data_IF_131621487778
#
_entry.id   IF_131621487778
#
_cell.length_a   1.000
_cell.length_b   1.000
_cell.length_c   1.000
_cell.angle_alpha   90.00
_cell.angle_beta   90.00
_cell.angle_gamma   90.00
#
_symmetry.space_group_name_H-M   'P 1'
#
loop_
_entity.id
_entity.type
_entity.pdbx_description
1 polymer ?
#
# COMPACT_ATOMS: atom_id res chain seq x y z
N UNK A 1 -6.68 16.28 10.54
CA UNK A 1 -6.78 16.07 11.80
C UNK A 1 -8.56 16.52 12.68
N UNK A 2 -8.63 17.56 12.70
CA UNK A 2 -10.09 18.49 12.72
C UNK A 2 -11.43 17.77 12.74
N UNK A 3 -11.35 16.95 11.18
CA UNK A 3 -12.40 16.71 10.90
C UNK A 3 -13.16 15.30 11.46
N UNK A 4 -11.63 14.15 12.18
CA UNK A 4 -11.17 13.09 12.10
C UNK A 4 -11.72 13.07 13.89
N UNK A 5 -11.16 14.03 14.50
CA UNK A 5 -11.35 14.02 16.15
C UNK A 5 -12.69 14.92 16.00
N UNK A 6 -13.70 15.27 15.80
CA UNK A 6 -15.00 15.47 15.50
C UNK A 6 -16.03 14.69 15.30
N UNK A 7 -15.34 13.52 14.76
CA UNK A 7 -16.57 12.46 14.28
C UNK A 7 -16.87 11.80 15.55
N UNK A 8 -18.59 11.55 15.30
CA UNK A 8 -19.13 10.33 16.42
C UNK A 8 -18.21 9.24 16.64
N UNK A 9 -18.25 9.53 18.47
CA UNK A 9 -17.60 8.39 18.80
C UNK A 9 -16.28 8.73 18.53
N UNK A 10 -15.35 9.32 18.29
CA UNK A 10 -14.16 9.68 18.92
C UNK A 10 -14.05 11.43 19.98
N UNK A 11 -13.93 10.69 20.93
CA UNK A 11 -14.05 11.87 22.27
C UNK A 11 -12.55 11.80 22.74
N UNK A 12 -11.57 10.98 22.98
CA UNK A 12 -10.04 11.27 23.20
C UNK A 12 -9.35 10.67 22.32
N UNK A 13 -7.77 10.93 23.02
CA UNK A 13 -6.62 10.58 21.70
C UNK A 13 -6.73 9.20 21.77
N UNK A 14 -7.24 7.99 22.14
CA UNK A 14 -6.86 6.75 22.03
C UNK A 14 -7.75 6.46 20.65
N UNK A 15 -9.14 6.85 21.23
CA UNK A 15 -10.20 6.68 20.13
C UNK A 15 -9.57 7.49 19.13
N UNK A 16 -9.03 8.52 18.65
CA UNK A 16 -8.53 9.39 17.72
C UNK A 16 -7.29 8.46 16.94
N UNK A 17 -6.02 7.91 17.75
CA UNK A 17 -5.79 7.06 17.55
C UNK A 17 -5.91 5.73 17.27
N UNK A 18 -7.28 5.42 16.93
CA UNK A 18 -7.61 4.23 16.61
C UNK A 18 -7.94 3.96 14.79
N UNK A 19 -8.19 2.94 14.66
CA UNK A 19 -8.99 2.79 12.75
C UNK A 19 -10.60 3.50 12.98
N UNK A 20 -11.25 3.73 13.90
CA UNK A 20 -12.58 4.25 14.11
C UNK A 20 -12.54 5.98 13.94
N UNK A 21 -11.61 6.96 14.07
CA UNK A 21 -11.25 7.62 13.57
C UNK A 21 -10.14 7.81 12.43
N UNK A 22 -10.19 7.09 11.02
CA UNK A 22 -9.71 7.04 10.17
C UNK A 22 -10.07 6.17 8.96
N UNK A 23 -11.41 6.13 8.71
CA UNK A 23 -11.97 4.92 7.77
C UNK A 23 -11.98 5.71 6.79
N UNK A 24 -11.60 4.34 5.33
CA UNK A 24 -11.66 4.83 4.28
C UNK A 24 -12.33 5.35 3.60
N UNK A 25 -13.85 5.45 3.97
CA UNK A 25 -14.68 6.32 3.99
C UNK A 25 -15.68 6.87 5.34
N UNK A 26 -15.66 7.94 4.69
CA UNK A 26 -16.53 8.78 6.09
C UNK A 26 -18.03 8.67 5.87
N UNK A 27 -18.59 7.94 6.87
CA UNK A 27 -20.29 7.74 6.73
C UNK A 27 -20.25 9.79 7.60
N UNK A 28 -21.13 10.27 6.59
CA UNK A 28 -21.81 11.47 6.91
C UNK A 28 -22.69 11.42 7.85
N UNK A 29 -23.24 9.94 8.34
CA UNK A 29 -24.62 10.45 10.03
C UNK A 29 -23.12 10.23 11.13
N UNK A 30 -21.83 10.14 11.19
CA UNK A 30 -20.79 10.40 11.99
C UNK A 30 -20.14 11.59 11.81
N UNK A 31 -20.49 12.75 10.82
CA UNK A 31 -19.95 14.16 10.64
C UNK A 31 -20.94 15.19 11.66
N UNK A 32 -20.71 15.91 12.43
CA UNK A 32 -20.49 16.76 13.19
C UNK A 32 -19.99 18.22 12.63
N UNK A 33 -20.89 18.91 11.69
CA UNK A 33 -19.82 20.19 11.26
C UNK A 33 -20.18 20.95 12.23
N UNK A 34 -20.61 21.46 13.19
CA UNK A 34 -20.71 22.38 14.23
C UNK A 34 -19.87 22.56 15.47
N UNK A 35 -18.90 20.69 15.61
CA UNK A 35 -18.38 20.43 15.89
C UNK A 35 -16.84 20.80 15.42
N UNK A 36 -16.67 21.03 14.26
CA UNK A 36 -15.61 21.02 13.19
C UNK A 36 -15.14 22.52 13.44
N UNK A 37 -16.36 22.84 12.79
CA UNK A 37 -16.13 25.32 13.36
C UNK A 37 -15.79 24.91 14.73
N UNK A 38 -16.66 24.85 16.06
CA UNK A 38 -15.87 25.23 17.37
C UNK A 38 -14.19 24.81 17.38
N UNK A 39 -14.20 23.41 16.80
CA UNK A 39 -13.16 23.00 17.19
C UNK A 39 -11.85 23.77 16.47
N UNK A 40 -12.03 24.05 15.13
CA UNK A 40 -11.23 24.75 14.13
C UNK A 40 -11.25 26.41 14.91
N UNK A 41 -12.23 27.20 15.10
CA UNK A 41 -12.06 28.14 16.19
C UNK A 41 -11.34 28.49 16.98
N UNK A 42 -11.04 27.17 17.83
CA UNK A 42 -9.83 26.94 19.08
C UNK A 42 -8.61 27.11 19.06
N UNK A 43 -8.19 26.77 17.64
CA UNK A 43 -7.04 26.23 17.28
C UNK A 43 -6.16 27.45 17.23
N UNK A 44 -5.04 27.73 18.63
CA UNK A 44 -4.38 28.83 19.10
C UNK A 44 -3.14 28.84 17.70
N UNK A 45 -2.52 29.77 17.69
CA UNK A 45 -1.03 29.71 16.37
C UNK A 45 -0.08 28.87 17.25
N UNK A 46 0.25 28.94 19.21
CA UNK A 46 1.12 28.49 19.62
C UNK A 46 0.51 26.66 19.96
N UNK A 47 -0.70 26.15 19.36
CA UNK A 47 -1.38 24.62 19.44
C UNK A 47 -1.12 24.31 18.30
N UNK A 48 -0.83 24.87 16.83
CA UNK A 48 -0.53 24.41 15.50
C UNK A 48 -0.05 22.53 15.38
N UNK A 49 -0.48 21.51 15.19
CA UNK A 49 -0.21 20.43 15.23
C UNK A 49 0.54 20.66 14.11
N UNK A 50 2.28 19.47 14.34
CA UNK A 50 3.19 19.32 14.09
C UNK A 50 2.83 18.76 12.37
N UNK A 51 3.18 18.90 11.32
CA UNK A 51 2.69 17.97 10.16
C UNK A 51 3.78 17.19 9.61
N UNK A 52 3.14 15.35 10.12
CA UNK A 52 3.73 14.57 10.43
C UNK A 52 5.37 14.17 8.38
N UNK A 53 6.30 14.20 8.95
CA UNK A 53 7.27 14.17 7.27
C UNK A 53 7.70 12.74 7.49
N UNK A 54 7.19 11.75 6.67
CA UNK A 54 7.48 10.27 6.27
C UNK A 54 9.02 9.92 5.41
N UNK A 55 9.89 9.05 5.90
CA UNK A 55 11.01 8.83 4.52
C UNK A 55 10.65 7.06 4.79
N UNK A 56 11.07 6.51 3.68
CA UNK A 56 11.64 4.78 3.97
C UNK A 56 13.07 4.71 3.99
N UNK A 57 13.43 4.61 5.11
CA UNK A 57 14.69 3.84 5.61
C UNK A 57 15.59 2.49 4.88
N UNK A 58 14.27 1.51 4.82
CA UNK A 58 14.44 0.32 4.19
C UNK A 58 12.93 0.26 3.17
N UNK A 59 13.22 -0.70 2.31
CA UNK A 59 12.14 -1.51 1.36
C UNK A 59 12.22 -2.67 1.20
N UNK A 60 10.97 -3.43 0.68
CA UNK A 60 11.62 -4.64 0.16
C UNK A 60 12.05 -4.70 -1.29
N UNK A 61 12.69 -5.39 -1.13
CA UNK A 61 13.91 -5.73 -2.69
C UNK A 61 13.14 -6.39 -3.75
N UNK A 62 11.72 -6.14 -4.26
CA UNK A 62 11.19 -6.81 -5.30
C UNK A 62 11.64 -6.42 -7.01
N UNK A 63 11.95 -7.79 -7.33
CA UNK A 63 12.68 -7.29 -9.04
C UNK A 63 11.99 -7.66 -9.77
N UNK A 64 11.34 -6.92 -10.72
CA UNK A 64 10.38 -7.06 -12.04
C UNK A 64 10.99 -8.38 -12.94
N UNK A 65 10.48 -9.19 -13.38
CA UNK A 65 10.93 -10.25 -14.40
C UNK A 65 11.28 -11.78 -13.19
N UNK A 66 11.75 -11.19 -11.89
CA UNK A 66 11.81 -12.24 -11.40
C UNK A 66 11.43 -12.78 -9.52
N UNK A 67 10.89 -11.48 -9.04
CA UNK A 67 10.15 -12.13 -7.96
C UNK A 67 9.16 -11.84 -8.31
N UNK A 68 8.43 -11.18 -9.51
CA UNK A 68 6.86 -11.34 -10.04
C UNK A 68 6.72 -11.24 -11.46
N UNK A 69 6.36 -10.87 -12.30
CA UNK A 69 6.49 -11.29 -14.13
C UNK A 69 6.29 -10.07 -14.49
N UNK A 70 5.60 -8.91 -14.01
CA UNK A 70 5.18 -7.91 -14.69
C UNK A 70 6.82 -6.77 -14.16
N UNK A 71 6.92 -7.05 -15.69
CA UNK A 71 8.36 -5.96 -16.31
C UNK A 71 8.47 -4.92 -15.90
N UNK A 72 6.95 -4.00 -16.22
CA UNK A 72 7.26 -2.93 -16.67
C UNK A 72 6.64 -1.67 -15.57
N UNK A 73 6.20 -2.23 -14.65
CA UNK A 73 5.41 -2.06 -13.15
C UNK A 73 6.14 -2.34 -12.10
N UNK A 74 6.59 -1.25 -11.32
CA UNK A 74 7.31 -1.23 -10.23
C UNK A 74 6.63 -1.48 -9.01
N UNK A 75 6.70 -1.87 -7.21
CA UNK A 75 6.35 -2.11 -6.68
C UNK A 75 6.23 -1.08 -5.77
N UNK A 76 6.79 0.30 -6.02
CA UNK A 76 6.52 1.65 -5.63
C UNK A 76 5.90 2.14 -6.16
N UNK A 77 4.22 2.82 -5.74
CA UNK A 77 3.68 3.57 -6.48
C UNK A 77 3.89 4.97 -6.43
N UNK A 78 3.95 5.66 -5.18
CA UNK A 78 4.55 6.98 -4.88
C UNK A 78 5.38 6.74 -3.86
N UNK A 79 6.10 8.07 -3.16
CA UNK A 79 6.58 8.00 -1.92
C UNK A 79 6.46 9.57 -1.60
N UNK A 80 5.93 10.03 -1.11
CA UNK A 80 5.99 11.89 -0.54
C UNK A 80 6.01 11.96 0.71
N UNK A 81 6.17 13.00 1.26
CA UNK A 81 6.31 13.43 2.56
C UNK A 81 5.45 12.87 3.75
N UNK A 82 4.23 12.73 3.24
CA UNK A 82 3.00 12.36 4.16
C UNK A 82 2.41 11.37 4.18
N UNK A 83 2.97 10.21 2.60
CA UNK A 83 2.06 9.88 2.03
C UNK A 83 2.88 8.14 1.22
N UNK A 84 3.22 7.46 2.20
CA UNK A 84 4.25 6.34 0.88
C UNK A 84 3.07 4.88 0.62
N UNK A 85 3.14 4.77 -0.43
CA UNK A 85 2.70 3.82 -1.20
C UNK A 85 3.23 2.62 -1.85
N UNK A 86 2.47 0.89 -1.68
CA UNK A 86 3.21 0.08 -2.17
C UNK A 86 2.04 -0.68 -2.98
N UNK A 87 2.71 -1.52 -3.67
CA UNK A 87 2.02 -2.72 -4.29
C UNK A 87 2.32 -4.07 -4.30
N UNK A 88 1.39 -4.80 -3.93
CA UNK A 88 2.15 -6.40 -3.54
C UNK A 88 2.03 -7.47 -4.85
N UNK A 89 2.48 -7.16 -5.44
CA UNK A 89 3.00 -8.02 -6.61
C UNK A 89 3.67 -9.35 -6.25
N UNK A 90 4.90 -9.26 -5.78
CA UNK A 90 5.71 -10.16 -5.65
C UNK A 90 5.58 -11.42 -4.59
N UNK A 91 5.81 -12.59 -4.70
CA UNK A 91 5.63 -13.76 -4.07
C UNK A 91 5.80 -14.23 -2.87
N UNK A 92 6.54 -13.24 -2.04
CA UNK A 92 7.27 -13.62 -1.19
C UNK A 92 5.95 -13.21 0.05
N UNK A 93 5.76 -14.25 1.00
CA UNK A 93 4.50 -14.04 2.63
C UNK A 93 4.21 -13.17 2.90
N UNK A 94 5.89 -12.55 3.54
CA UNK A 94 6.29 -11.50 4.68
C UNK A 94 7.14 -10.27 4.10
N UNK A 95 6.47 -9.07 4.12
CA UNK A 95 7.00 -7.91 3.60
C UNK A 95 8.05 -6.97 5.24
N UNK A 96 8.87 -6.88 5.20
CA UNK A 96 9.63 -5.85 5.93
C UNK A 96 9.62 -4.56 4.96
N UNK A 97 9.39 -3.27 6.47
CA UNK A 97 10.01 -2.03 5.85
C UNK A 97 10.52 -1.02 7.16
N UNK A 98 11.28 -0.50 6.77
CA UNK A 98 11.68 0.68 7.91
C UNK A 98 11.48 1.63 7.54
N UNK A 99 10.35 2.65 8.26
CA UNK A 99 10.02 3.86 8.19
C UNK A 99 10.85 4.77 9.38
N UNK A 100 10.75 6.42 9.01
CA UNK A 100 11.29 6.98 9.65
C UNK A 100 10.04 8.09 9.52
N UNK A 101 9.80 9.07 10.88
CA UNK A 101 9.12 10.03 10.72
C UNK A 101 10.37 11.17 11.83
N UNK A 102 11.54 11.32 11.91
CA UNK A 102 12.19 12.32 12.61
C UNK A 102 12.87 13.72 11.91
N UNK A 103 12.10 13.44 10.56
CA UNK A 103 12.33 14.44 10.01
C UNK A 103 11.03 15.79 10.00
N UNK A 104 10.41 14.80 10.97
CA UNK A 104 9.05 15.99 11.68
C UNK A 104 9.42 17.13 12.80
N UNK A 105 8.94 18.27 12.30
CA UNK A 105 9.37 19.23 13.44
C UNK A 105 8.04 20.08 14.04
N UNK A 106 8.12 20.34 14.95
CA UNK A 106 7.14 21.71 15.72
C UNK A 106 7.64 22.55 15.59
N UNK A 107 6.72 23.39 15.09
CA UNK A 107 6.47 24.81 14.87
C UNK A 107 6.99 25.90 16.06
N UNK A 108 6.29 25.34 17.08
CA UNK A 108 6.80 25.90 18.80
C UNK A 108 8.05 24.76 18.95
N UNK A 109 8.27 24.12 18.72
CA UNK A 109 10.11 23.64 19.16
C UNK A 109 9.86 22.54 20.35
N UNK A 110 8.27 21.48 20.20
CA UNK A 110 8.08 20.92 21.23
C UNK A 110 8.79 19.75 20.95
N UNK A 111 8.91 18.73 22.30
CA UNK A 111 9.99 17.49 21.65
C UNK A 111 8.51 16.90 21.33
N UNK A 112 8.78 16.01 19.70
CA UNK A 112 7.44 15.58 19.57
C UNK A 112 8.15 13.75 20.26
N UNK A 113 6.64 12.69 20.01
CA UNK A 113 7.11 11.82 19.93
C UNK A 113 5.91 11.12 18.74
N UNK A 114 6.37 10.10 18.97
CA UNK A 114 5.22 9.08 16.87
C UNK A 114 4.41 8.20 17.60
N UNK A 115 3.51 7.75 17.12
CA UNK A 115 2.65 6.87 17.67
C UNK A 115 2.22 6.10 16.01
N UNK A 116 2.76 5.17 15.78
CA UNK A 116 2.64 4.37 14.41
C UNK A 116 1.23 3.00 14.99
N UNK A 117 -0.15 3.11 13.93
CA UNK A 117 -1.06 2.64 14.10
C UNK A 117 -1.76 1.99 13.09
N UNK A 118 -1.82 0.60 13.07
CA UNK A 118 -2.64 -0.06 12.27
C UNK A 118 -3.92 0.59 11.95
N UNK A 119 -4.36 0.69 10.67
CA UNK A 119 -5.70 1.50 10.31
C UNK A 119 -6.68 0.52 9.61
N UNK A 120 -6.18 -0.79 9.00
CA UNK A 120 -6.69 -1.27 7.88
C UNK A 120 -5.90 -2.97 7.81
N UNK A 121 -6.75 -3.68 7.95
CA UNK A 121 -5.91 -5.14 7.93
C UNK A 121 -6.24 -6.37 9.39
N UNK A 122 -5.94 -7.19 9.48
CA UNK A 122 -5.66 -8.13 10.22
C UNK A 122 -4.47 -7.82 11.81
N UNK A 123 -4.99 -7.34 12.64
CA UNK A 123 -3.84 -7.07 13.46
C UNK A 123 -2.37 -8.40 13.63
N UNK A 124 -3.19 -9.45 13.83
CA UNK A 124 -2.58 -10.74 14.53
C UNK A 124 -1.33 -11.16 12.56
N UNK A 125 -1.42 -10.03 12.00
CA UNK A 125 -0.44 -10.44 10.51
C UNK A 125 0.28 -9.29 10.66
N UNK A 126 0.07 -7.92 11.04
CA UNK A 126 0.90 -6.90 10.89
C UNK A 126 1.67 -6.48 12.21
N UNK A 127 3.15 -6.38 12.10
CA UNK A 127 3.68 -6.32 13.08
C UNK A 127 4.60 -5.02 12.91
N UNK A 128 4.26 -3.85 14.37
CA UNK A 128 4.81 -2.60 13.96
C UNK A 128 5.60 -2.32 15.50
N UNK A 129 7.33 -2.30 14.94
CA UNK A 129 7.68 -2.30 15.89
C UNK A 129 8.71 -1.11 15.99
N UNK A 130 8.20 -0.32 16.98
CA UNK A 130 9.00 0.95 17.27
C UNK A 130 10.58 1.02 17.81
N UNK A 131 11.46 1.25 17.09
CA UNK A 131 12.97 1.25 17.37
C UNK A 131 14.03 2.66 18.31
N UNK A 132 13.05 3.48 18.05
CA UNK A 132 13.80 4.66 18.96
C UNK A 132 12.77 4.93 20.05
N UNK A 133 13.35 5.83 21.44
CA UNK A 133 12.29 5.85 22.57
C UNK A 133 11.36 7.07 22.09
N UNK A 134 11.69 7.77 21.21
CA UNK A 134 10.82 8.64 20.95
C UNK A 134 9.84 8.28 19.77
N UNK A 135 9.75 6.94 19.30
CA UNK A 135 9.06 6.67 18.38
C UNK A 135 9.24 6.99 16.56
N UNK A 136 10.46 7.88 16.77
CA UNK A 136 10.27 8.43 15.06
C UNK A 136 10.56 7.26 14.24
N UNK A 137 11.21 5.92 14.36
CA UNK A 137 11.42 4.84 13.73
C UNK A 137 10.66 3.97 14.12
N UNK A 138 10.06 3.32 12.75
CA UNK A 138 9.57 2.22 12.99
C UNK A 138 10.12 0.67 11.80
N UNK A 139 9.88 -0.66 12.41
CA UNK A 139 10.32 -1.62 11.65
C UNK A 139 8.73 -2.30 11.39
N UNK A 140 8.23 -2.22 10.35
CA UNK A 140 6.93 -2.43 9.91
C UNK A 140 7.28 -4.08 9.46
N UNK A 141 6.54 -4.93 9.71
CA UNK A 141 6.47 -6.63 8.82
C UNK A 141 5.12 -6.83 9.06
N UNK A 142 5.08 -7.09 7.53
CA UNK A 142 3.20 -7.36 6.83
C UNK A 142 2.98 -9.05 6.71
N UNK A 143 2.47 -9.94 6.45
CA UNK A 143 2.32 -11.36 6.13
C UNK A 143 1.20 -10.80 5.42
N UNK A 144 0.85 -11.62 4.66
CA UNK A 144 0.21 -11.28 3.31
C UNK A 144 -1.23 -12.04 3.89
N UNK A 145 -2.36 -11.14 3.89
CA UNK A 145 -3.80 -11.35 4.18
C UNK A 145 -4.81 -10.88 3.33
N UNK A 146 -5.69 -11.30 3.47
CA UNK A 146 -7.11 -10.43 2.53
C UNK A 146 -7.31 -9.48 3.87
N UNK A 147 -7.24 -7.78 3.45
CA UNK A 147 -7.19 -7.44 4.74
C UNK A 147 -8.82 -6.62 5.12
N UNK A 148 -9.03 -6.79 6.03
CA UNK A 148 -10.68 -6.55 6.30
C UNK A 148 -10.46 -4.73 6.93
N UNK A 149 -11.32 -3.76 6.33
CA UNK A 149 -11.95 -2.84 6.56
C UNK A 149 -12.14 -2.65 8.12
N UNK A 150 -12.51 -1.68 9.02
CA UNK A 150 -13.19 -1.29 10.04
C UNK A 150 -14.33 -1.40 10.03
N UNK A 151 -15.17 -1.27 9.11
CA UNK A 151 -16.61 -2.06 8.77
C UNK A 151 -17.20 -3.51 8.50
N UNK A 152 -15.34 -4.54 8.80
CA UNK A 152 -15.81 -5.86 8.15
C UNK A 152 -15.73 -5.94 6.84
N UNK A 153 -15.77 -5.49 5.59
CA UNK A 153 -15.75 -5.51 4.34
C UNK A 153 -14.10 -5.55 4.24
N UNK A 154 -14.17 -6.59 3.33
CA UNK A 154 -12.83 -7.03 2.41
C UNK A 154 -12.17 -5.95 1.97
N UNK A 155 -11.36 -5.95 1.95
CA UNK A 155 -10.83 -4.19 1.17
C UNK A 155 -9.32 -4.67 0.47
N UNK A 156 -8.72 -3.94 -0.48
CA UNK A 156 -7.38 -3.85 -1.36
C UNK A 156 -6.39 -3.10 -1.03
N UNK A 157 -6.42 -3.10 0.39
CA UNK A 157 -5.34 -2.34 1.14
C UNK A 157 -5.01 -2.69 2.49
N UNK A 158 -3.84 -2.86 3.02
CA UNK A 158 -3.52 -2.61 4.00
C UNK A 158 -3.08 -1.32 4.35
N UNK A 159 -3.55 -0.20 5.87
CA UNK A 159 -3.13 1.30 6.34
C UNK A 159 -2.54 0.80 7.24
N UNK A 160 -1.35 2.02 7.02
CA UNK A 160 -0.51 2.35 8.51
C UNK A 160 -0.40 3.81 8.75
N UNK A 161 -0.62 4.60 9.61
CA UNK A 161 -0.23 5.86 10.32
C UNK A 161 0.54 5.96 11.30
N UNK A 162 1.32 7.21 11.29
CA UNK A 162 2.05 7.66 12.21
C UNK A 162 1.48 9.18 12.35
N UNK A 163 1.33 9.34 13.87
CA UNK A 163 0.97 10.73 14.39
C UNK A 163 2.46 11.55 15.27
N UNK A 164 2.26 12.69 14.91
CA UNK A 164 3.47 13.11 15.99
C UNK A 164 2.72 13.85 17.39
N UNK A 165 2.81 13.36 18.18
CA UNK A 165 2.43 14.13 19.40
C UNK A 165 3.52 15.04 20.25
N UNK A 166 2.94 16.46 20.11
CA UNK A 166 3.77 17.47 20.78
C UNK A 166 3.37 17.66 22.39
N UNK A 167 2.59 17.00 22.87
CA UNK A 167 2.07 17.25 24.61
C UNK A 167 1.06 17.92 24.13
N UNK A 168 0.52 18.88 23.46
CA UNK A 168 -0.81 19.88 23.45
C UNK A 168 -1.77 19.28 22.35
N UNK A 169 -1.03 18.76 21.67
CA UNK A 169 -2.23 18.07 20.55
C UNK A 169 -1.51 16.98 19.91
N UNK A 170 -2.21 16.20 19.18
CA UNK A 170 -1.97 15.31 18.37
C UNK A 170 -2.17 15.54 16.76
N UNK A 171 -0.55 15.08 15.99
CA UNK A 171 -0.89 16.00 14.54
C UNK A 171 -2.41 14.98 13.51
N UNK A 172 -2.46 15.19 12.39
CA UNK A 172 -2.98 14.88 11.38
C UNK A 172 -1.82 13.66 11.19
N UNK A 173 -2.50 12.79 10.92
CA UNK A 173 -1.29 11.51 10.50
C UNK A 173 -0.76 11.77 8.90
N UNK A 174 0.41 11.21 8.89
CA UNK A 174 1.30 10.51 7.89
C UNK A 174 0.82 9.21 7.30
N UNK A 175 0.87 8.60 5.91
CA UNK A 175 0.14 7.42 5.83
C UNK A 175 1.11 6.27 4.98
N UNK A 176 1.08 5.01 5.34
CA UNK A 176 1.47 4.20 4.84
C UNK A 176 0.81 3.08 4.50
N UNK A 177 0.87 2.68 3.21
CA UNK A 177 -0.23 1.99 2.44
C UNK A 177 0.10 1.10 1.42
N UNK A 178 -0.72 -0.69 1.21
CA UNK A 178 0.01 -1.27 1.14
C UNK A 178 -1.26 -2.07 0.07
N UNK A 179 -1.63 -1.71 -1.23
CA UNK A 179 -2.19 -2.11 -1.99
C UNK A 179 -2.24 -3.48 -2.64
N UNK A 180 -3.47 -4.34 -2.62
CA UNK A 180 -2.96 -6.07 -2.59
C UNK A 180 -4.31 -6.46 -4.10
N UNK A 181 -3.49 -7.39 -4.76
CA UNK A 181 -4.66 -8.03 -5.85
C UNK A 181 -5.60 -8.87 -5.45
N UNK A 182 -6.83 -7.89 -4.97
CA UNK A 182 -7.48 -9.19 -4.44
C UNK A 182 -8.42 -10.46 -5.69
N UNK A 183 -8.46 -9.71 -6.30
CA UNK A 183 -8.66 -10.85 -7.76
C UNK A 183 -7.75 -11.81 -8.12
N UNK A 184 -6.53 -11.96 -7.40
CA UNK A 184 -5.58 -12.70 -7.35
C UNK A 184 -6.07 -14.11 -6.45
N UNK A 185 -6.30 -15.00 -6.49
CA UNK A 185 -5.93 -16.07 -5.53
C UNK A 185 -4.77 -16.70 -5.63
N UNK A 186 -4.11 -16.38 -4.43
CA UNK A 186 -3.26 -17.01 -3.76
C UNK A 186 -2.76 -17.66 -2.79
N UNK A 187 -2.80 -19.14 -2.87
CA UNK A 187 -2.03 -19.74 -1.94
C UNK A 187 -0.37 -20.35 -1.51
N UNK A 188 -0.50 -19.85 -0.49
CA UNK A 188 0.59 -19.89 -0.02
C UNK A 188 0.79 -21.35 0.89
N UNK A 189 1.95 -21.84 1.48
CA UNK A 189 2.13 -23.39 2.04
C UNK A 189 3.38 -22.85 2.78
N UNK A 190 3.57 -24.34 4.24
CA UNK A 190 4.93 -24.30 4.62
C UNK A 190 6.02 -24.86 4.09
N UNK A 191 6.94 -24.09 3.49
CA UNK A 191 8.55 -24.51 3.52
C UNK A 191 9.28 -25.19 4.12
N UNK A 192 10.33 -25.20 3.62
CA UNK A 192 11.37 -25.85 4.72
C UNK A 192 11.52 -25.09 6.23
N UNK A 193 11.69 -24.88 6.87
CA UNK A 193 11.64 -24.50 8.15
C UNK A 193 10.73 -23.94 9.00
N UNK A 194 9.40 -24.50 8.01
CA UNK A 194 7.89 -23.92 8.66
C UNK A 194 7.85 -21.99 8.03
N UNK A 195 8.71 -21.74 7.49
CA UNK A 195 8.79 -20.31 6.60
C UNK A 195 7.38 -20.72 5.48
N UNK A 196 5.93 -19.48 5.65
CA UNK A 196 5.67 -19.97 4.41
C UNK A 196 6.01 -19.23 3.10
N UNK A 197 5.90 -20.06 2.02
CA UNK A 197 6.15 -19.75 0.59
C UNK A 197 4.95 -19.79 -0.52
N UNK A 198 4.77 -19.29 -1.32
CA UNK A 198 3.72 -19.20 -2.62
C UNK A 198 3.85 -20.39 -3.30
N UNK A 199 3.05 -21.20 -3.12
CA UNK A 199 2.45 -22.51 -3.80
C UNK A 199 1.96 -21.94 -5.00
N UNK A 200 0.86 -21.07 -5.48
CA UNK A 200 -0.04 -21.19 -6.11
C UNK A 200 -0.44 -19.56 -6.83
N UNK A 201 -0.57 -19.13 -7.36
CA UNK A 201 -0.99 -17.83 -8.21
C UNK A 201 -1.60 -17.80 -9.38
N UNK A 202 -3.21 -17.26 -9.10
CA UNK A 202 -3.84 -17.22 -9.96
C UNK A 202 -4.41 -15.78 -11.15
N UNK A 203 -3.49 -15.43 -11.98
CA UNK A 203 -3.66 -14.15 -12.91
C UNK A 203 -5.44 -14.09 -13.44
N UNK A 204 -5.78 -14.92 -13.46
CA UNK A 204 -7.61 -14.93 -13.79
C UNK A 204 -8.36 -13.45 -13.23
N UNK A 205 -8.06 -12.94 -13.64
CA UNK A 205 -9.01 -11.43 -13.04
C UNK A 205 -10.27 -11.41 -14.12
N UNK A 206 -11.47 -11.08 -13.29
CA UNK A 206 -12.78 -11.15 -14.38
C UNK A 206 -12.51 -9.12 -14.40
N UNK A 207 -12.86 -9.46 -15.89
CA UNK A 207 -12.65 -7.91 -16.36
C UNK A 207 -13.68 -6.86 -15.95
N UNK A 208 -14.54 -7.76 -15.37
CA UNK A 208 -15.65 -6.47 -15.43
C UNK A 208 -15.33 -6.47 -13.49
N UNK A 209 -14.91 -7.17 -13.13
CA UNK A 209 -14.77 -6.93 -11.36
C UNK A 209 -13.76 -5.24 -11.19
N UNK A 210 -14.56 -4.45 -10.86
CA UNK A 210 -13.56 -3.28 -10.30
C UNK A 210 -12.66 -3.28 -9.65
N UNK A 211 -12.13 -4.83 -8.98
CA UNK A 211 -11.00 -4.64 -8.21
C UNK A 211 -9.84 -5.14 -9.12
N UNK A 212 -9.88 -5.12 -10.42
CA UNK A 212 -8.84 -5.37 -11.22
C UNK A 212 -8.62 -4.09 -12.06
N UNK A 213 -7.75 -3.42 -11.30
CA UNK A 213 -7.43 -2.07 -11.88
C UNK A 213 -6.00 -2.45 -12.58
N UNK A 214 -6.35 -2.44 -13.86
CA UNK A 214 -5.05 -2.92 -14.81
C UNK A 214 -3.99 -2.08 -14.69
N UNK A 215 -4.06 -0.98 -14.31
CA UNK A 215 -2.86 0.51 -14.60
C UNK A 215 -2.10 -0.21 -13.16
N UNK A 216 -2.59 -0.71 -12.08
CA UNK A 216 -1.61 -1.23 -10.78
C UNK A 216 -1.81 -2.64 -11.11
N UNK A 217 -2.60 -3.46 -11.38
CA UNK A 217 -2.04 -5.43 -11.26
C UNK A 217 -2.01 -5.73 -12.87
N UNK A 218 -1.46 -6.45 -13.41
CA UNK A 218 -0.98 -7.29 -14.57
C UNK A 218 -2.25 -8.61 -14.13
N UNK A 219 -2.81 -8.68 -15.39
CA UNK A 219 -3.80 -9.96 -15.33
C UNK A 219 -3.70 -11.17 -16.60
N UNK A 220 -3.72 -12.17 -16.42
CA UNK A 220 -3.68 -12.88 -17.66
C UNK A 220 -4.99 -14.12 -17.50
N UNK A 221 -4.86 -14.85 -18.49
CA UNK A 221 -6.11 -16.32 -18.97
C UNK A 221 -5.10 -17.71 -18.09
N UNK A 222 -4.08 -17.20 -17.51
CA UNK A 222 -3.39 -18.51 -16.67
C UNK A 222 -3.39 -18.32 -14.94
N UNK A 223 -2.61 -20.07 -14.60
CA UNK A 223 -2.30 -19.90 -13.11
C UNK A 223 -1.25 -20.20 -13.35
N UNK A 224 -0.60 -20.01 -12.40
CA UNK A 224 1.34 -20.38 -12.08
C UNK A 224 1.48 -21.51 -10.73
N UNK A 225 1.81 -22.25 -11.07
CA UNK A 225 2.35 -23.23 -9.87
C UNK A 225 3.87 -23.04 -9.42
N UNK A 226 4.40 -22.67 -8.57
CA UNK A 226 5.69 -22.61 -7.80
C UNK A 226 6.78 -23.28 -7.91
N UNK A 227 7.83 -23.70 -8.21
CA UNK A 227 8.72 -24.73 -8.24
C UNK A 227 10.00 -24.60 -7.30
N UNK A 228 9.74 -25.10 -6.44
CA UNK A 228 10.91 -24.92 -5.37
C UNK A 228 12.29 -25.92 -5.73
N UNK A 229 13.53 -25.77 -5.69
CA UNK A 229 14.53 -26.90 -5.50
C UNK A 229 14.14 -27.41 -4.05
N UNK A 230 15.41 -28.45 -3.91
CA UNK A 230 15.63 -29.15 -2.42
C UNK A 230 15.97 -28.10 -0.88
N UNK A 231 16.47 -27.16 -1.60
CA UNK A 231 17.30 -26.33 -0.76
C UNK A 231 16.09 -25.43 -0.21
N UNK A 232 14.53 -25.33 -0.71
CA UNK A 232 13.55 -24.48 -0.52
C UNK A 232 13.77 -22.94 -1.57
N UNK A 233 15.03 -22.96 -2.25
CA UNK A 233 14.57 -21.77 -3.09
C UNK A 233 13.62 -21.72 -4.19
N UNK A 234 13.05 -20.72 -4.70
CA UNK A 234 12.60 -20.66 -6.11
C UNK A 234 13.19 -21.07 -7.16
N UNK A 235 12.78 -21.84 -8.42
CA UNK A 235 13.85 -22.64 -9.20
C UNK A 235 12.78 -22.77 -10.27
N UNK A 236 11.49 -22.10 -10.56
CA UNK A 236 10.36 -22.12 -11.75
C UNK A 236 9.31 -21.94 -11.04
N UNK A 237 8.52 -21.97 -12.82
CA UNK A 237 7.20 -21.92 -12.58
C UNK A 237 6.54 -23.06 -13.58
N UNK A 238 5.38 -23.84 -13.21
CA UNK A 238 4.88 -24.19 -13.66
C UNK A 238 3.19 -23.80 -14.17
N UNK A 239 3.32 -23.15 -15.78
CA UNK A 239 2.19 -22.52 -15.69
C UNK A 239 0.79 -23.29 -16.64
N UNK A 240 -0.65 -22.90 -16.55
CA UNK A 240 -1.51 -23.70 -17.11
C UNK A 240 -2.39 -22.34 -17.57
N UNK A 241 -2.59 -22.38 -18.73
CA UNK A 241 -3.46 -21.53 -19.51
C UNK A 241 -4.18 -22.18 -20.47
N UNK A 242 -4.63 -21.04 -21.89
CA UNK A 242 -5.46 -22.21 -22.74
C UNK A 242 -4.69 -22.33 -24.06
N UNK A 243 -3.45 -22.06 -23.86
CA UNK A 243 -2.30 -23.11 -24.69
C UNK A 243 -1.77 -24.27 -24.25
N UNK A 244 -2.24 -24.72 -23.14
CA UNK A 244 -1.95 -25.53 -22.53
C UNK A 244 -1.22 -25.47 -21.22
N UNK A 245 0.26 -26.54 -20.86
CA UNK A 245 0.94 -26.61 -19.55
C UNK A 245 2.67 -25.94 -20.10
N UNK A 246 2.97 -24.94 -19.60
CA UNK A 246 4.45 -24.61 -19.61
C UNK A 246 5.09 -24.68 -18.66
N UNK A 247 6.48 -24.81 -18.78
CA UNK A 247 7.85 -25.02 -17.14
C UNK A 247 8.50 -23.57 -17.89
N UNK A 248 8.83 -23.24 -16.70
CA UNK A 248 9.52 -21.61 -16.69
C UNK A 248 10.42 -22.25 -15.80
N UNK A 249 11.80 -21.73 -16.24
CA UNK A 249 13.17 -21.70 -14.75
C UNK A 249 13.58 -19.73 -14.87
N UNK A 250 14.11 -19.99 -14.35
CA UNK A 250 14.80 -18.90 -13.48
C UNK A 250 16.39 -18.33 -13.98
N UNK A 251 16.92 -17.58 -15.39
CA UNK A 251 18.03 -17.65 -15.89
C UNK A 251 18.67 -16.55 -15.12
N UNK A 252 19.82 -16.65 -15.17
CA UNK A 252 20.33 -15.24 -15.24
C UNK A 252 19.81 -13.53 -14.89
N UNK A 253 19.17 -13.71 -15.66
CA UNK A 253 18.10 -12.51 -17.00
C UNK A 253 17.03 -12.50 -16.21
N UNK A 254 15.79 -13.53 -15.87
CA UNK A 254 14.83 -14.08 -15.48
C UNK A 254 14.06 -14.98 -16.19
N UNK A 255 12.92 -15.05 -15.96
CA UNK A 255 12.16 -16.60 -16.32
C UNK A 255 12.55 -16.41 -17.67
N UNK A 256 12.73 -17.60 -18.40
CA UNK A 256 12.92 -18.60 -19.32
C UNK A 256 11.95 -19.62 -19.59
N UNK A 257 11.38 -20.13 -20.59
CA UNK A 257 10.67 -21.01 -21.06
C UNK A 257 11.64 -22.15 -21.12
N UNK A 258 10.96 -23.66 -20.42
CA UNK A 258 12.02 -24.62 -20.85
C UNK A 258 12.02 -25.43 -22.24
N UNK A 259 13.67 -25.58 -22.64
CA UNK A 259 13.89 -25.76 -24.61
C UNK A 259 15.44 -25.80 -24.31
N UNK A 260 16.12 -25.88 -25.48
CA UNK A 260 17.06 -26.13 -26.00
C UNK A 260 18.26 -24.93 -25.53
N UNK A 261 19.32 -24.73 -25.70
CA UNK A 261 20.18 -23.50 -25.31
C UNK A 261 20.01 -22.26 -26.73
N UNK A 262 19.17 -21.47 -26.03
CA UNK A 262 18.60 -20.48 -26.55
C UNK A 262 17.10 -20.03 -26.50
N UNK A 263 16.62 -20.59 -25.35
CA UNK A 263 15.06 -20.41 -25.00
C UNK A 263 15.09 -19.02 -24.58
N UNK A 264 13.83 -18.68 -25.18
CA UNK A 264 13.51 -17.26 -24.62
C UNK A 264 12.84 -17.01 -23.54
N UNK A 265 13.57 -15.39 -23.50
CA UNK A 265 13.21 -14.72 -22.10
C UNK A 265 11.63 -14.55 -22.11
N UNK A 266 10.49 -14.72 -21.00
CA UNK A 266 9.40 -14.74 -20.78
C UNK A 266 9.24 -13.53 -19.80
N UNK A 267 8.55 -12.16 -20.60
CA UNK A 267 8.73 -10.96 -20.51
C UNK A 267 6.83 -11.03 -20.10
N UNK A 268 6.52 -10.33 -19.37
CA UNK A 268 4.96 -10.29 -19.32
C UNK A 268 4.97 -8.25 -18.74
N UNK A 269 4.53 -7.69 -20.16
CA UNK A 269 3.78 -6.65 -19.96
C UNK A 269 2.51 -6.08 -19.62
N UNK A 270 2.55 -5.98 -18.48
CA UNK A 270 1.03 -5.08 -18.03
C UNK A 270 0.49 -4.21 -18.86
N UNK A 271 -0.71 -4.29 -19.50
CA UNK A 271 -1.51 -3.73 -20.51
C UNK A 271 -1.59 -2.33 -19.74
N UNK A 272 -1.36 -1.64 -20.02
CA UNK A 272 -2.55 0.37 -19.66
C UNK A 272 -3.53 0.34 -19.82
N UNK A 273 -4.47 -0.03 -18.77
CA UNK A 273 -6.12 0.17 -19.05
C UNK A 273 -6.65 1.34 -19.93
N UNK A 274 -7.09 0.83 -21.29
CA UNK A 274 -7.84 1.66 -21.96
C UNK A 274 -8.70 2.85 -21.68
N UNK A 275 -9.12 3.03 -20.90
CA UNK A 275 -10.12 3.99 -19.58
C UNK A 275 -9.25 5.06 -18.88
N UNK A 276 -7.78 5.84 -18.94
CA UNK A 276 -7.21 7.04 -18.59
C UNK A 276 -7.93 8.44 -19.01
N UNK A 277 -9.24 8.25 -19.82
CA UNK A 277 -10.02 10.10 -20.10
C UNK A 277 -9.35 10.33 -18.57
N UNK A 278 -8.23 10.59 -18.70
CA UNK A 278 -7.62 12.20 -17.66
C UNK A 278 -8.41 13.84 -18.30
N UNK A 279 -9.42 13.72 -17.64
CA UNK A 279 -10.45 14.97 -17.62
C UNK A 279 -9.62 15.96 -16.66
N UNK A 280 -8.42 16.45 -18.33
CA UNK A 280 -7.83 17.84 -17.28
C UNK A 280 -9.18 18.31 -17.30
N UNK A 281 -9.13 19.03 -16.21
CA UNK A 281 -10.23 20.63 -16.33
C UNK A 281 -9.58 21.54 -16.35
N UNK A 282 -9.00 22.02 -17.91
CA UNK A 282 -8.42 22.93 -18.55
C UNK A 282 -9.17 24.18 -18.09
N UNK A 283 -8.82 24.96 -16.70
CA UNK A 283 -9.49 26.05 -16.87
C UNK A 283 -9.43 27.25 -18.03
N UNK A 284 -10.61 27.22 -18.61
CA UNK A 284 -10.88 28.33 -19.39
C UNK A 284 -10.00 29.51 -19.14
N UNK A 285 -8.40 30.02 -20.24
CA UNK A 285 -8.44 30.83 -19.96
C UNK A 285 -9.50 31.90 -20.96
N UNK A 286 -9.61 33.02 -20.33
CA UNK A 286 -10.42 34.34 -20.98
C UNK A 286 -9.16 34.49 -22.47
N UNK A 287 -9.94 34.20 -23.34
CA UNK A 287 -9.74 35.27 -24.54
C UNK A 287 -9.65 36.89 -24.02
N UNK A 288 -8.47 37.67 -24.07
CA UNK A 288 -8.61 38.99 -24.43
C UNK A 288 -9.75 39.44 -25.69
N UNK A 289 -10.49 40.61 -25.34
CA UNK A 289 -11.36 41.14 -26.27
C UNK A 289 -10.96 41.23 -27.72
N UNK A 290 -11.59 41.22 -28.41
CA UNK A 290 -11.30 41.93 -30.26
C UNK A 290 -11.98 43.05 -29.48
N UNK A 291 -11.87 44.70 -29.06
CA UNK A 291 -12.44 45.71 -29.42
C UNK A 291 -12.63 45.99 -31.06
N UNK A 292 -13.80 47.16 -30.69
CA UNK A 292 -14.44 47.11 -32.46
C UNK A 292 -13.96 48.51 -32.91
N UNK A 293 -13.29 48.79 -33.96
CA UNK A 293 -13.34 49.90 -34.36
C UNK A 293 -13.42 49.13 -36.08
#
# INVERSE_FOLDING_TARGET
MVLRRTLAGVEDDAAYLSPAAHPPVFDSARLRPAAIVDLSSRLDPGSVPPMVRIEVLSDFDGRPGRDYLDENMGEALFTTPTAVARAWRSYDFTRRFALGAGGTVDLNGRTLRFHWVVLQGDPARIRVTPRSHDGAVAEIEIDWHVPTAASGLASSRIDLAVFADNGATLSAPATFSVALPLFQNRRFEAGPAGHMRLAALDYRGNPKDRRTDRSIWATGPWQDALVYDPAGMLSGIERSGPSGRESLRFGLDGLRQDGPAGAARVTHLAEPGEDFGLVYLTGSRQQPGREPQ
#
